data_IF_559475919946
#
_entry.id   IF_559475919946
#
_cell.length_a   1.000
_cell.length_b   1.000
_cell.length_c   1.000
_cell.angle_alpha   90.00
_cell.angle_beta   90.00
_cell.angle_gamma   90.00
#
_symmetry.space_group_name_H-M   'P 1'
#
loop_
_entity.id
_entity.type
_entity.pdbx_description
1 polymer ?
#
# COMPACT_ATOMS: atom_id res chain seq x y z
N UNK A 1 -2.58 -7.65 10.29
CA UNK A 1 -3.14 -6.37 10.38
C UNK A 1 -3.50 -6.67 11.93
N UNK A 2 -2.80 -5.39 12.78
CA UNK A 2 -3.05 -5.53 14.45
C UNK A 2 -4.23 -5.04 14.57
N UNK A 3 -5.22 -5.02 15.52
CA UNK A 3 -6.00 -3.88 16.40
C UNK A 3 -6.07 -2.47 16.01
N UNK A 4 -4.80 -2.07 15.72
CA UNK A 4 -4.48 -0.65 15.72
C UNK A 4 -4.00 -0.10 14.41
N UNK A 5 -4.06 -0.86 13.35
CA UNK A 5 -4.13 -0.87 12.33
C UNK A 5 -5.59 -1.22 11.56
N UNK A 6 -5.94 -1.97 12.40
CA UNK A 6 -7.74 -2.18 12.13
C UNK A 6 -8.65 -0.77 12.21
N UNK A 7 -7.95 -0.51 12.84
CA UNK A 7 -8.67 1.10 13.66
C UNK A 7 -8.28 1.88 13.14
N UNK A 8 -7.47 2.09 12.68
CA UNK A 8 -7.01 3.26 11.57
C UNK A 8 -7.45 2.94 9.83
N UNK A 9 -7.62 1.49 9.70
CA UNK A 9 -7.87 1.21 8.27
C UNK A 9 -9.92 1.75 7.98
N UNK A 10 -10.30 1.75 9.03
CA UNK A 10 -11.94 1.65 9.15
C UNK A 10 -11.97 3.47 9.74
N UNK A 11 -10.96 3.98 10.07
CA UNK A 11 -11.03 5.46 9.98
C UNK A 11 -10.88 5.90 8.88
N UNK A 12 -9.95 5.74 7.99
CA UNK A 12 -9.03 6.26 7.01
C UNK A 12 -9.93 5.83 6.11
N UNK A 13 -11.35 4.72 5.76
CA UNK A 13 -12.51 4.52 4.84
C UNK A 13 -13.69 5.57 4.79
N UNK A 14 -13.32 6.61 6.25
CA UNK A 14 -14.67 7.30 6.15
C UNK A 14 -14.28 8.38 5.02
N UNK A 15 -12.89 8.58 4.74
CA UNK A 15 -12.61 9.58 3.27
C UNK A 15 -13.15 9.48 2.38
N UNK A 16 -13.55 10.67 1.46
CA UNK A 16 -14.31 10.97 0.21
C UNK A 16 -13.30 9.76 -0.27
N UNK A 17 -14.11 9.28 -1.86
CA UNK A 17 -14.46 8.61 -2.60
C UNK A 17 -12.91 8.95 -3.52
N UNK A 18 -12.98 10.12 -3.47
CA UNK A 18 -11.63 10.56 -4.21
C UNK A 18 -9.99 10.00 -3.78
N UNK A 19 -10.13 9.40 -2.22
CA UNK A 19 -8.74 9.01 -1.83
C UNK A 19 -8.90 7.46 -2.38
N UNK A 20 -7.47 7.81 -2.63
CA UNK A 20 -6.72 5.92 -2.76
C UNK A 20 -6.54 5.83 -1.63
N UNK A 21 -6.22 4.51 -0.67
CA UNK A 21 -5.74 4.29 0.48
C UNK A 21 -5.01 2.64 -0.18
N UNK A 22 -3.95 2.55 0.21
CA UNK A 22 -3.06 1.01 0.17
C UNK A 22 -2.68 1.14 1.41
N UNK A 23 -3.03 -0.60 1.48
CA UNK A 23 -2.30 -1.04 2.96
C UNK A 23 -1.02 -1.99 2.75
N UNK A 24 -0.12 -1.78 3.65
CA UNK A 24 0.65 -3.18 3.61
C UNK A 24 1.68 -3.17 2.21
N UNK A 25 1.50 -2.25 1.24
CA UNK A 25 2.09 -2.24 -0.48
C UNK A 25 3.69 -2.34 -0.03
N UNK A 26 4.43 -3.37 -0.74
CA UNK A 26 6.03 -3.03 -1.13
C UNK A 26 6.06 -1.89 -1.75
N UNK A 27 7.17 -1.23 -1.26
CA UNK A 27 7.77 -0.17 -1.84
C UNK A 27 9.03 -0.63 -2.81
N UNK A 28 9.59 -0.87 -4.09
CA UNK A 28 10.48 -0.65 -4.81
C UNK A 28 11.94 -0.17 -4.34
N UNK A 29 12.82 -0.33 -4.32
CA UNK A 29 13.64 -1.16 -4.51
C UNK A 29 14.05 -2.45 -3.29
N UNK A 30 13.51 -1.80 -2.07
CA UNK A 30 13.84 -2.40 -1.39
C UNK A 30 12.99 -2.83 0.08
N UNK A 31 12.22 -3.41 -0.97
CA UNK A 31 10.99 -4.15 -0.11
C UNK A 31 10.43 -3.86 1.77
N UNK A 32 10.04 -2.49 1.42
CA UNK A 32 10.13 -2.09 2.72
C UNK A 32 8.13 -1.61 2.29
N UNK A 33 7.47 -2.11 3.85
CA UNK A 33 6.10 -1.88 4.11
C UNK A 33 5.89 -0.74 4.94
N UNK A 34 5.14 0.38 4.61
CA UNK A 34 4.40 0.98 5.27
C UNK A 34 3.17 0.55 5.59
N UNK A 35 2.63 0.69 6.69
CA UNK A 35 1.06 0.40 7.40
C UNK A 35 -0.16 0.84 6.38
N UNK A 36 0.43 2.04 5.85
CA UNK A 36 -0.82 2.74 5.01
C UNK A 36 0.05 3.65 4.25
N UNK A 37 -0.63 3.44 2.64
CA UNK A 37 -0.09 5.05 2.07
C UNK A 37 -2.02 5.70 1.60
N UNK A 38 -1.87 6.77 1.82
CA UNK A 38 -3.47 7.72 1.41
C UNK A 38 -2.87 8.47 0.09
N UNK A 39 -3.32 8.29 -0.81
CA UNK A 39 -3.25 9.56 -1.93
C UNK A 39 -4.65 10.18 -1.92
N UNK A 40 -4.84 11.70 -2.04
CA UNK A 40 -5.48 12.54 -2.30
C UNK A 40 -5.30 13.39 -3.95
N UNK A 41 -6.21 12.96 -4.61
CA UNK A 41 -5.68 13.98 -5.67
C UNK A 41 -5.50 15.70 -5.70
N UNK A 42 -6.11 16.22 -4.69
CA UNK A 42 -5.87 17.63 -4.26
C UNK A 42 -5.14 17.96 -3.20
N UNK A 43 -4.41 16.80 -2.29
CA UNK A 43 -3.38 17.14 -0.96
C UNK A 43 -2.12 16.73 -1.76
N UNK A 44 -2.26 15.40 -1.85
CA UNK A 44 -0.98 14.89 -2.59
C UNK A 44 -0.72 13.24 -1.46
N UNK A 45 0.29 13.06 -1.46
CA UNK A 45 0.45 11.77 -0.79
C UNK A 45 0.53 11.84 0.63
N UNK A 46 0.26 10.92 1.32
CA UNK A 46 0.65 10.99 2.76
C UNK A 46 1.19 9.10 3.29
N UNK A 47 2.59 9.17 3.70
CA UNK A 47 2.66 7.54 4.01
C UNK A 47 2.25 7.64 5.88
N UNK A 48 1.76 6.82 6.33
CA UNK A 48 1.58 6.38 7.81
C UNK A 48 1.60 5.18 8.12
N UNK A 49 2.38 5.43 9.08
CA UNK A 49 3.13 4.06 10.10
C UNK A 49 2.52 4.34 11.53
N UNK A 50 1.80 2.98 11.86
CA UNK A 50 0.53 2.60 12.89
C UNK A 50 1.90 1.85 13.98
N UNK A 51 1.28 2.00 14.91
CA UNK A 51 1.82 1.96 16.43
C UNK A 51 0.69 1.55 17.77
N UNK A 52 0.51 0.34 18.24
CA UNK A 52 -0.80 0.09 18.97
C UNK A 52 -0.21 0.06 20.49
N UNK A 53 0.95 0.79 20.81
CA UNK A 53 1.66 0.70 22.17
C UNK A 53 0.58 1.35 23.06
N UNK A 54 0.77 1.05 24.38
CA UNK A 54 0.35 2.24 25.52
C UNK A 54 1.20 2.73 26.30
N UNK A 55 1.23 3.95 27.22
CA UNK A 55 2.37 5.05 27.59
C UNK A 55 3.28 4.37 28.19
N UNK A 56 2.63 3.12 28.84
CA UNK A 56 3.54 2.61 29.98
C UNK A 56 4.75 1.48 29.70
N UNK A 57 4.12 1.29 28.22
CA UNK A 57 5.29 0.47 27.64
C UNK A 57 6.60 1.33 27.29
N UNK A 58 6.53 2.66 27.23
CA UNK A 58 7.61 3.28 26.80
C UNK A 58 8.67 3.69 27.95
N UNK A 59 9.59 2.55 28.06
CA UNK A 59 10.59 3.23 29.00
C UNK A 59 11.74 4.01 28.80
N UNK A 60 11.61 3.90 27.60
CA UNK A 60 12.76 5.43 27.19
C UNK A 60 12.52 5.90 25.27
N UNK A 61 12.81 7.13 25.41
CA UNK A 61 12.39 7.40 23.54
C UNK A 61 13.41 8.67 23.39
N UNK A 62 13.94 8.25 22.29
CA UNK A 62 14.73 9.01 21.63
C UNK A 62 14.03 9.93 20.03
N UNK A 63 14.35 10.59 19.52
CA UNK A 63 13.98 10.88 18.02
C UNK A 63 14.65 9.78 16.96
N UNK A 64 15.60 8.45 17.20
CA UNK A 64 16.18 7.74 16.50
C UNK A 64 15.11 6.38 16.53
N UNK A 65 15.11 5.78 18.32
CA UNK A 65 14.50 4.54 18.54
C UNK A 65 14.08 4.82 19.79
N UNK A 66 12.91 3.83 20.40
CA UNK A 66 12.36 3.55 21.09
C UNK A 66 12.10 2.30 22.19
N UNK A 67 12.67 2.46 23.11
CA UNK A 67 13.09 1.05 23.65
C UNK A 67 11.22 0.88 24.94
N UNK A 68 11.07 -0.08 24.64
CA UNK A 68 9.61 -0.59 24.93
C UNK A 68 9.43 -1.42 25.85
N UNK A 69 9.08 -1.83 27.14
CA UNK A 69 8.91 -2.82 28.22
C UNK A 69 7.42 -3.43 27.98
N UNK A 70 7.72 -4.84 27.48
CA UNK A 70 6.38 -5.37 27.54
C UNK A 70 6.75 -6.64 28.32
N UNK A 71 6.08 -6.56 29.69
CA UNK A 71 6.45 -7.40 30.57
C UNK A 71 7.72 -7.32 31.10
N UNK A 72 8.10 -8.34 31.15
CA UNK A 72 9.42 -8.55 31.82
C UNK A 72 10.29 -8.45 30.48
N UNK A 73 9.85 -8.26 29.07
CA UNK A 73 10.51 -8.30 27.90
C UNK A 73 11.32 -7.10 27.52
N UNK A 74 12.27 -6.17 27.37
CA UNK A 74 12.56 -4.97 26.73
C UNK A 74 13.13 -5.57 25.02
N UNK A 75 12.35 -4.64 24.37
CA UNK A 75 12.82 -3.96 22.98
C UNK A 75 13.24 -3.04 22.48
N UNK A 76 14.02 -3.09 21.70
CA UNK A 76 14.53 -1.53 21.34
C UNK A 76 13.74 -1.81 19.56
N UNK A 77 13.14 -0.80 19.39
CA UNK A 77 12.48 -0.13 17.80
C UNK A 77 13.12 1.07 17.43
N UNK A 78 13.16 1.06 16.37
CA UNK A 78 13.19 2.29 15.51
C UNK A 78 12.05 2.87 15.97
N UNK A 79 12.17 4.80 15.58
CA UNK A 79 11.01 5.51 16.06
C UNK A 79 10.01 5.58 14.79
N UNK A 80 9.17 5.48 15.09
CA UNK A 80 8.06 5.29 14.08
C UNK A 80 7.97 6.50 13.30
N UNK A 81 8.30 7.53 13.17
CA UNK A 81 8.58 8.27 12.60
C UNK A 81 9.83 8.62 11.31
N UNK A 82 10.93 8.30 12.05
CA UNK A 82 11.95 7.63 11.12
C UNK A 82 11.58 6.44 10.27
N UNK A 83 11.15 5.37 10.86
CA UNK A 83 10.48 4.51 9.75
C UNK A 83 9.58 5.08 8.71
N UNK A 84 8.85 5.88 9.01
CA UNK A 84 7.72 6.62 7.98
C UNK A 84 8.22 7.77 6.94
N UNK A 85 9.29 8.54 7.54
CA UNK A 85 10.48 9.10 6.60
C UNK A 85 11.17 8.32 5.87
N UNK A 86 11.62 7.36 5.80
CA UNK A 86 12.33 6.35 5.31
C UNK A 86 11.51 5.62 4.33
N UNK A 87 10.28 5.39 4.35
CA UNK A 87 9.51 4.72 3.51
C UNK A 87 8.97 6.05 2.20
N UNK A 88 8.99 6.88 3.09
CA UNK A 88 8.42 8.01 2.35
C UNK A 88 9.59 8.81 1.33
N UNK A 89 10.85 8.73 1.59
CA UNK A 89 11.99 8.93 0.40
C UNK A 89 12.04 7.42 0.08
N UNK A 90 11.78 6.29 0.04
CA UNK A 90 11.80 5.33 -0.88
C UNK A 90 10.82 5.76 -1.87
N UNK A 91 9.64 6.33 -1.66
CA UNK A 91 8.54 6.30 -2.62
C UNK A 91 8.98 7.15 -3.44
N UNK A 92 9.38 8.50 -2.46
CA UNK A 92 10.09 9.79 -3.26
C UNK A 92 10.64 9.20 -4.73
N UNK A 93 11.75 8.17 -4.51
CA UNK A 93 12.38 7.89 -5.26
C UNK A 93 12.08 7.05 -6.91
N UNK A 94 10.88 6.15 -6.12
CA UNK A 94 10.64 5.27 -7.11
C UNK A 94 9.52 6.38 -7.91
N UNK A 95 8.61 6.64 -7.33
CA UNK A 95 8.06 7.71 -8.28
C UNK A 95 8.44 8.73 -9.18
N UNK A 96 9.40 9.63 -8.50
CA UNK A 96 10.07 10.27 -9.82
C UNK A 96 11.35 9.60 -10.55
N UNK A 97 10.72 8.63 -10.97
CA UNK A 97 11.40 7.63 -12.58
C UNK A 97 10.41 7.92 -13.14
N UNK A 98 9.32 8.69 -13.12
CA UNK A 98 8.20 8.62 -13.94
C UNK A 98 7.91 10.27 -14.50
N UNK A 99 7.97 10.40 -15.96
CA UNK A 99 8.09 11.92 -16.25
C UNK A 99 6.61 12.42 -16.11
N UNK A 100 5.75 11.82 -15.96
CA UNK A 100 4.49 12.43 -15.68
C UNK A 100 4.09 13.06 -14.26
N UNK A 101 5.56 12.30 -13.25
CA UNK A 101 4.96 12.50 -12.16
C UNK A 101 6.11 13.64 -11.68
N UNK A 102 7.17 14.35 -12.45
CA UNK A 102 7.92 15.36 -12.41
C UNK A 102 8.22 16.50 -12.85
N UNK A 103 8.77 17.41 -11.88
CA UNK A 103 8.63 18.93 -13.02
C UNK A 103 10.13 17.96 -14.11
N UNK A 104 9.98 19.04 -14.97
CA UNK A 104 10.59 19.03 -16.24
C UNK A 104 12.33 19.49 -15.52
N UNK A 105 13.38 18.89 -16.34
CA UNK A 105 14.86 19.58 -15.73
C UNK A 105 14.83 20.75 -15.91
N UNK A 106 14.36 21.79 -16.90
CA UNK A 106 14.60 23.31 -16.95
C UNK A 106 13.80 23.95 -16.15
N UNK A 107 13.11 23.69 -14.82
CA UNK A 107 11.90 24.07 -13.83
C UNK A 107 13.24 24.81 -13.06
N UNK A 108 13.04 25.63 -12.50
CA UNK A 108 13.73 26.88 -12.08
C UNK A 108 14.05 26.44 -10.82
N UNK A 109 13.01 25.50 -10.01
CA UNK A 109 13.50 25.28 -8.27
C UNK A 109 13.33 24.10 -8.08
N UNK A 110 12.54 23.05 -8.93
CA UNK A 110 12.18 22.13 -8.47
C UNK A 110 12.81 20.91 -9.82
N UNK A 111 13.82 20.95 -10.38
CA UNK A 111 13.72 20.39 -11.67
C UNK A 111 14.20 18.73 -10.94
N UNK A 112 13.09 17.94 -11.77
CA UNK A 112 12.85 16.43 -11.63
C UNK A 112 12.46 15.80 -10.12
N UNK A 113 12.17 16.88 -9.38
CA UNK A 113 10.59 16.89 -8.11
C UNK A 113 10.11 16.27 -8.42
N UNK A 114 9.01 16.36 -7.45
CA UNK A 114 7.79 15.45 -7.64
C UNK A 114 6.93 16.93 -8.03
N UNK A 115 5.56 16.66 -8.55
CA UNK A 115 5.06 17.88 -8.68
C UNK A 115 3.61 18.15 -7.69
N UNK A 116 3.39 17.15 -7.10
CA UNK A 116 2.77 16.84 -5.81
C UNK A 116 3.90 16.73 -4.57
N UNK A 117 2.92 17.47 -3.46
CA UNK A 117 3.57 17.10 -2.31
C UNK A 117 3.23 15.56 -1.67
N UNK A 118 4.34 15.34 -0.61
CA UNK A 118 3.94 13.89 -0.34
C UNK A 118 5.09 14.20 1.64
N UNK A 119 3.73 13.57 1.75
CA UNK A 119 4.35 13.45 3.58
C UNK A 119 4.69 12.50 4.12
N UNK A 120 5.15 12.40 5.78
CA UNK A 120 4.92 10.75 6.23
C UNK A 120 4.36 11.44 7.99
N UNK A 121 3.48 10.36 8.57
CA UNK A 121 3.28 10.45 10.24
C UNK A 121 3.58 8.93 10.56
N UNK A 122 3.38 9.34 11.88
CA UNK A 122 3.12 7.95 12.74
C UNK A 122 1.76 8.43 13.85
N UNK A 123 0.90 7.37 13.89
CA UNK A 123 -0.61 7.30 14.64
C UNK A 123 -0.12 6.28 16.04
N UNK A 124 -0.09 6.79 16.80
CA UNK A 124 -0.18 5.97 18.35
C UNK A 124 -1.65 5.85 18.64
N UNK A 125 -1.88 4.62 18.74
CA UNK A 125 -3.33 4.20 18.40
C UNK A 125 -4.42 3.95 19.72
N UNK A 126 -3.33 3.84 20.81
CA UNK A 126 -3.48 4.11 22.14
C UNK A 126 -2.87 4.72 23.15
N UNK A 127 -2.52 5.86 22.99
CA UNK A 127 -1.72 7.11 23.07
C UNK A 127 -2.58 8.06 22.65
N UNK A 128 -3.36 8.91 23.91
CA UNK A 128 -3.62 10.39 23.44
C UNK A 128 -2.68 11.56 23.80
N UNK A 129 -2.67 12.62 23.04
CA UNK A 129 -1.62 13.27 23.37
C UNK A 129 -1.67 14.02 24.66
N UNK A 130 -2.48 14.55 25.47
CA UNK A 130 -2.22 14.24 26.96
C UNK A 130 -1.23 13.53 27.95
N UNK A 131 -1.15 11.95 27.40
CA UNK A 131 -0.16 11.09 28.04
C UNK A 131 0.86 11.70 27.20
N UNK A 132 0.97 11.46 26.27
CA UNK A 132 2.52 12.16 25.76
C UNK A 132 2.96 13.68 26.43
N UNK A 133 2.21 14.66 26.21
CA UNK A 133 2.77 15.89 26.76
C UNK A 133 2.83 15.76 28.62
N UNK A 134 1.64 14.93 29.41
CA UNK A 134 2.50 14.60 30.74
C UNK A 134 4.18 13.46 31.19
N UNK A 135 3.95 12.72 29.70
CA UNK A 135 5.14 12.12 30.11
C UNK A 135 6.23 12.80 29.48
N UNK A 136 6.41 13.89 29.41
CA UNK A 136 7.61 15.18 28.46
C UNK A 136 7.72 14.30 27.38
N UNK A 137 7.07 13.61 26.51
CA UNK A 137 7.87 13.19 24.98
C UNK A 137 7.14 13.74 24.24
N UNK A 138 6.82 14.87 24.18
CA UNK A 138 6.17 15.76 22.41
C UNK A 138 7.48 16.39 21.82
N UNK A 139 8.38 16.46 22.41
CA UNK A 139 9.48 16.91 21.50
C UNK A 139 10.44 15.89 21.00
N UNK A 140 9.70 14.46 21.27
CA UNK A 140 10.03 13.45 20.42
C UNK A 140 9.18 12.67 19.39
N UNK A 141 7.77 13.29 19.64
CA UNK A 141 6.79 12.55 19.12
C UNK A 141 5.86 14.11 18.60
N UNK A 142 6.86 14.63 17.64
CA UNK A 142 6.12 15.60 16.79
C UNK A 142 4.78 16.18 17.08
N UNK A 143 4.01 16.92 17.45
CA UNK A 143 2.56 17.00 17.50
C UNK A 143 2.13 17.49 15.79
N UNK A 144 2.92 17.68 15.07
CA UNK A 144 3.02 18.34 13.65
C UNK A 144 2.72 16.83 12.81
N UNK A 145 3.49 15.70 12.92
CA UNK A 145 4.01 14.29 12.25
C UNK A 145 3.48 13.29 13.17
N UNK A 146 2.58 13.51 14.49
CA UNK A 146 2.43 12.60 15.45
C UNK A 146 0.56 12.41 15.41
N UNK A 147 0.15 11.79 15.23
CA UNK A 147 -1.41 11.13 15.55
C UNK A 147 -1.48 10.23 16.51
N UNK A 148 -2.57 11.28 17.62
CA UNK A 148 -2.86 10.52 19.22
C UNK A 148 -4.45 9.64 18.86
N UNK A 149 -4.35 8.79 19.85
CA UNK A 149 -5.60 8.09 19.71
C UNK A 149 -6.92 8.75 19.81
N UNK A 150 -6.63 10.10 20.38
CA UNK A 150 -8.04 11.53 20.33
C UNK A 150 -8.46 11.80 19.26
N UNK A 151 -7.20 11.88 18.52
CA UNK A 151 -7.73 12.03 16.88
C UNK A 151 -8.54 11.68 16.28
N UNK A 152 -8.41 9.57 16.43
CA UNK A 152 -8.72 8.63 15.59
C UNK A 152 -10.72 8.99 16.21
N UNK A 153 -10.94 9.92 17.31
CA UNK A 153 -12.51 9.66 17.73
C UNK A 153 -12.88 11.13 16.57
N UNK A 154 -12.18 11.98 15.73
CA UNK A 154 -12.78 12.69 14.77
C UNK A 154 -12.76 12.19 13.58
N UNK A 155 -13.57 12.67 12.41
CA UNK A 155 -13.74 12.75 11.11
C UNK A 155 -12.62 12.41 10.84
N UNK A 156 -12.27 11.78 9.60
CA UNK A 156 -10.74 11.68 9.54
C UNK A 156 -10.25 12.95 8.68
N UNK A 157 -10.93 13.41 7.88
CA UNK A 157 -10.94 14.78 7.01
C UNK A 157 -10.98 16.05 7.80
N UNK A 158 -11.51 15.82 9.06
CA UNK A 158 -11.22 16.69 10.18
C UNK A 158 -10.21 17.55 10.71
N UNK A 159 -8.89 16.13 10.77
CA UNK A 159 -7.81 16.09 10.83
C UNK A 159 -6.72 16.29 9.78
N UNK A 160 -7.38 15.50 8.71
CA UNK A 160 -6.62 15.66 7.42
C UNK A 160 -6.80 17.11 7.50
N UNK A 161 -7.81 18.17 7.20
CA UNK A 161 -7.68 19.55 6.76
C UNK A 161 -7.23 20.45 7.80
N UNK A 162 -7.17 20.19 9.21
CA UNK A 162 -6.62 21.18 9.94
C UNK A 162 -5.23 20.50 10.25
N UNK A 163 -4.51 19.46 9.50
CA UNK A 163 -3.15 19.24 9.99
C UNK A 163 -2.57 19.17 8.40
N UNK A 164 -3.19 18.58 7.36
CA UNK A 164 -2.67 18.70 5.56
C UNK A 164 -1.50 19.57 5.87
N UNK A 165 -2.06 20.60 6.40
CA UNK A 165 -0.64 22.24 5.88
C UNK A 165 0.42 21.71 7.20
N UNK A 166 0.27 21.07 7.67
CA UNK A 166 1.59 20.92 8.42
C UNK A 166 2.23 19.24 8.34
N UNK A 167 1.27 18.90 7.52
CA UNK A 167 1.59 17.28 7.67
C UNK A 167 2.02 17.37 6.08
N UNK A 168 1.82 17.58 5.02
CA UNK A 168 2.09 17.67 3.97
C UNK A 168 3.49 19.21 4.02
N UNK A 169 4.43 19.45 3.15
CA UNK A 169 5.11 20.32 3.51
C UNK A 169 5.09 21.35 2.60
N UNK A 170 4.27 21.13 1.38
CA UNK A 170 3.60 22.29 0.87
C UNK A 170 2.58 22.06 0.15
N UNK A 171 1.33 22.94 -0.01
CA UNK A 171 -0.16 22.80 -0.77
C UNK A 171 0.33 22.49 -1.83
N UNK A 172 -1.02 21.54 -2.44
CA UNK A 172 -0.76 20.61 -4.16
C UNK A 172 -1.50 21.76 -4.55
N UNK A 173 -0.16 22.33 -5.38
CA UNK A 173 -1.24 23.63 -6.63
C UNK A 173 -1.83 23.47 -7.61
N UNK A 174 -1.56 21.84 -8.02
CA UNK A 174 -2.32 21.56 -8.49
C UNK A 174 -3.15 19.87 -8.81
N UNK A 175 -4.95 20.11 -8.79
CA UNK A 175 -5.26 18.78 -8.43
C UNK A 175 -4.37 17.67 -9.59
N UNK A 176 -4.34 16.36 -9.25
CA UNK A 176 -3.57 15.66 -9.89
C UNK A 176 -4.61 14.65 -10.99
N UNK A 177 -4.43 14.64 -12.27
CA UNK A 177 -5.09 14.01 -13.41
C UNK A 177 -5.17 12.60 -12.95
N UNK A 178 -5.99 12.22 -13.68
CA UNK A 178 -6.45 10.95 -13.85
C UNK A 178 -5.37 10.11 -14.44
N UNK A 179 -4.42 10.15 -15.64
CA UNK A 179 -3.17 10.05 -15.83
C UNK A 179 -2.20 10.12 -15.04
N UNK A 180 -1.97 10.87 -14.09
CA UNK A 180 -0.94 10.57 -13.05
C UNK A 180 -1.48 9.78 -12.01
N UNK A 181 -2.65 9.93 -12.19
CA UNK A 181 -3.18 9.00 -10.74
C UNK A 181 -2.92 7.73 -11.20
N UNK A 182 -3.30 6.93 -12.30
CA UNK A 182 -2.90 5.64 -13.24
C UNK A 182 -1.46 5.37 -12.96
N UNK A 183 -0.52 5.88 -13.59
CA UNK A 183 1.04 5.87 -13.10
C UNK A 183 1.22 5.64 -11.89
N UNK A 184 0.62 6.64 -10.54
CA UNK A 184 0.74 6.01 -9.39
C UNK A 184 0.56 5.24 -8.85
N UNK A 185 -0.60 4.47 -9.08
CA UNK A 185 -1.27 3.26 -9.02
C UNK A 185 -0.37 2.41 -9.54
N UNK A 186 0.02 2.38 -10.94
CA UNK A 186 0.97 1.24 -11.47
C UNK A 186 2.18 0.99 -11.07
N UNK A 187 2.61 1.69 -10.43
CA UNK A 187 3.75 1.74 -9.63
C UNK A 187 3.69 1.80 -8.26
N UNK A 188 2.72 1.58 -7.74
CA UNK A 188 2.68 1.46 -6.20
C UNK A 188 1.78 -0.56 -6.03
N UNK A 189 1.18 -0.71 -6.97
CA UNK A 189 -0.09 -1.60 -7.30
C UNK A 189 0.59 -1.93 -8.95
N UNK A 190 2.38 -2.69 -8.87
CA UNK A 190 1.86 -3.50 -10.38
C UNK A 190 0.58 -4.48 -10.66
N UNK A 191 -0.79 -4.08 -11.58
CA UNK A 191 -1.68 -5.09 -11.33
C UNK A 191 -0.59 -5.82 -12.66
N UNK A 192 -0.47 -7.01 -12.88
CA UNK A 192 -0.22 -8.06 -13.88
C UNK A 192 -1.72 -8.27 -14.62
N UNK A 193 -1.67 -7.81 -15.76
CA UNK A 193 -3.17 -8.22 -16.39
C UNK A 193 -2.47 -9.53 -17.26
N UNK A 194 -2.87 -10.83 -16.51
CA UNK A 194 -2.68 -11.84 -17.83
C UNK A 194 -3.55 -12.28 -18.41
N UNK A 195 -3.28 -11.69 -19.82
CA UNK A 195 -3.75 -12.18 -20.81
C UNK A 195 -3.49 -13.47 -20.63
N UNK A 196 -5.57 -13.66 -20.89
CA UNK A 196 -5.47 -15.58 -20.65
C UNK A 196 -4.54 -15.92 -22.17
N UNK A 197 -4.01 -16.91 -22.33
CA UNK A 197 -2.66 -17.82 -23.08
C UNK A 197 -4.24 -18.18 -24.38
N UNK A 198 -4.32 -17.39 -25.55
CA UNK A 198 -4.51 -18.82 -26.37
C UNK A 198 -5.27 -19.77 -26.58
N UNK A 199 -6.02 -20.36 -26.15
CA UNK A 199 -6.41 -21.60 -26.06
C UNK A 199 -5.66 -22.85 -27.23
N UNK A 200 -5.00 -23.51 -26.78
CA UNK A 200 -4.26 -24.73 -27.70
C UNK A 200 -5.21 -24.88 -28.86
N UNK A 201 -5.07 -25.40 -29.80
CA UNK A 201 -5.56 -25.52 -30.83
C UNK A 201 -6.07 -26.99 -31.02
N UNK A 202 -7.07 -27.12 -31.01
CA UNK A 202 -7.53 -28.34 -30.88
C UNK A 202 -6.31 -30.00 -31.69
N UNK A 203 -6.47 -30.36 -30.82
CA UNK A 203 -5.63 -31.87 -31.37
C UNK A 203 -5.91 -32.32 -32.88
N UNK A 204 -4.66 -32.45 -33.19
CA UNK A 204 -4.87 -32.42 -35.02
C UNK A 204 -5.54 -34.40 -35.04
N UNK A 205 -6.80 -34.35 -35.94
CA UNK A 205 -7.40 -35.35 -36.27
C UNK A 205 -6.34 -36.73 -36.51
N UNK A 206 -6.46 -37.47 -35.56
CA UNK A 206 -5.53 -38.96 -35.34
C UNK A 206 -5.66 -39.35 -37.14
N UNK A 207 -4.54 -39.69 -37.78
CA UNK A 207 -4.88 -39.99 -38.84
C UNK A 207 -5.26 -41.46 -38.85
N UNK A 208 -5.72 -41.79 -39.99
CA UNK A 208 -6.66 -42.84 -39.90
C UNK A 208 -6.06 -44.37 -39.63
N UNK A 209 -5.98 -45.42 -39.83
CA UNK A 209 -5.21 -46.73 -39.04
C UNK A 209 -5.43 -47.31 -41.06
N UNK A 210 -3.84 -47.81 -40.97
CA UNK A 210 -3.68 -48.31 -42.31
C UNK A 210 -4.58 -49.06 -42.80
N UNK A 211 -4.37 -49.52 -44.07
CA UNK A 211 -5.36 -50.39 -44.34
C UNK A 211 -5.04 -52.10 -44.21
N UNK A 212 -5.56 -52.90 -43.98
CA UNK A 212 -5.28 -54.22 -43.27
C UNK A 212 -5.56 -54.72 -45.09
N UNK A 213 -4.48 -56.00 -44.78
CA UNK A 213 -4.13 -56.46 -46.01
C UNK A 213 -5.23 -57.71 -46.15
N UNK A 214 -5.55 -58.51 -46.81
CA UNK A 214 -6.54 -59.39 -46.77
C UNK A 214 -6.04 -61.00 -46.71
N UNK A 215 -6.43 -61.82 -45.97
CA UNK A 215 -6.12 -63.24 -45.94
C UNK A 215 -7.24 -63.81 -44.95
N UNK A 216 -8.01 -64.67 -45.49
CA UNK A 216 -8.94 -65.92 -45.55
C UNK A 216 -9.82 -66.17 -44.50
N UNK A 217 -11.27 -65.70 -44.50
CA UNK A 217 -11.98 -66.37 -44.15
C UNK A 217 -11.75 -68.07 -43.91
N UNK A 218 -13.07 -68.83 -43.37
CA UNK A 218 -13.85 -69.50 -44.14
C UNK A 218 -14.77 -69.61 -42.74
N UNK A 219 -16.06 -69.42 -42.96
CA UNK A 219 -17.34 -70.08 -42.34
C UNK A 219 -18.06 -69.88 -40.51
N UNK A 220 -18.68 -70.05 -40.24
CA UNK A 220 -20.53 -70.19 -40.67
C UNK A 220 -21.81 -69.84 -39.69
N UNK A 221 -22.66 -69.40 -39.89
CA UNK A 221 -24.27 -69.54 -38.91
C UNK A 221 -24.08 -68.80 -38.16
N UNK A 222 -25.08 -67.98 -37.50
CA UNK A 222 -26.63 -68.34 -37.34
C UNK A 222 -26.91 -67.05 -37.16
N UNK A 223 -28.01 -66.75 -37.61
CA UNK A 223 -29.43 -65.95 -37.01
C UNK A 223 -29.60 -64.72 -36.00
N UNK A 224 -30.44 -63.28 -36.86
CA UNK A 224 -31.58 -63.29 -36.26
C UNK A 224 -32.47 -63.98 -34.80
N UNK A 225 -32.50 -62.17 -33.83
CA UNK A 225 -33.89 -62.15 -33.64
C UNK A 225 -34.03 -61.15 -32.98
N UNK A 226 -34.57 -59.70 -33.61
CA UNK A 226 -35.82 -59.25 -33.01
C UNK A 226 -36.17 -58.54 -31.46
N UNK A 227 -36.17 -57.21 -31.66
CA UNK A 227 -37.13 -56.58 -30.78
C UNK A 227 -38.13 -56.88 -29.73
N UNK A 228 -38.40 -56.42 -28.79
CA UNK A 228 -39.14 -54.90 -29.48
C UNK A 228 -38.46 -53.16 -28.97
#
# INVERSE_FOLDING_TARGET
MTPGEKRVAEWLLKLPDDHLIWYDIRIPPKDRHPDFVVLSPTHGLLIIEVKDWIISQIDRADTSYIKLRLGSNVSHRKHPLEQARGYAHELENHLSTERLLIHPPSHPQHPKKLIFPYGFCSILTNIDHLSITDAGLEQIFSPIKTLYSDHLNEHPQNIFWSSTCKLLPFPCRQKLSDSQIEVIQSLLFPTSILFPLPSPPPPEPTPPPPPTSPTDSPLLLLRAFHCP
#
